data_IF_394015649049
#
_entry.id   IF_394015649049
#
_cell.length_a   1.000
_cell.length_b   1.000
_cell.length_c   1.000
_cell.angle_alpha   90.00
_cell.angle_beta   90.00
_cell.angle_gamma   90.00
#
_symmetry.space_group_name_H-M   'P 1'
#
loop_
_entity.id
_entity.type
_entity.pdbx_description
1 polymer ?
#
# COMPACT_ATOMS: atom_id res chain seq x y z
N UNK A 1 -33.56 -16.90 4.63
CA UNK A 1 -33.90 -16.24 5.61
C UNK A 1 -33.18 -15.09 4.73
N UNK A 2 -33.27 -13.75 4.39
CA UNK A 2 -32.65 -12.69 3.54
C UNK A 2 -32.27 -11.79 4.81
N UNK A 3 -30.42 -12.07 4.80
CA UNK A 3 -29.99 -11.26 5.75
C UNK A 3 -30.34 -9.40 5.41
N UNK A 4 -31.02 -8.87 6.07
CA UNK A 4 -30.60 -7.63 5.58
C UNK A 4 -29.38 -7.54 5.66
N UNK A 5 -29.00 -6.11 4.87
CA UNK A 5 -27.92 -5.33 5.15
C UNK A 5 -28.01 -4.62 6.55
N UNK A 6 -26.43 -4.51 7.15
CA UNK A 6 -26.58 -3.51 8.08
C UNK A 6 -26.65 -2.04 7.87
N UNK A 7 -28.00 -1.51 8.90
CA UNK A 7 -28.43 0.19 8.57
C UNK A 7 -27.00 1.00 8.95
N UNK A 8 -27.68 1.70 7.98
CA UNK A 8 -26.27 2.80 7.59
C UNK A 8 -26.16 3.87 8.56
N UNK A 9 -25.00 3.81 9.02
CA UNK A 9 -24.62 4.02 10.50
C UNK A 9 -25.33 5.83 9.84
N UNK A 10 -25.81 6.17 11.24
CA UNK A 10 -26.28 7.83 11.23
C UNK A 10 -25.00 8.35 11.58
N UNK A 11 -25.48 9.16 10.63
CA UNK A 11 -24.53 11.21 10.47
C UNK A 11 -23.62 10.42 9.09
N UNK A 12 -23.33 9.56 8.74
CA UNK A 12 -22.39 9.16 7.60
C UNK A 12 -22.48 10.29 6.24
N UNK A 13 -21.86 10.83 5.64
CA UNK A 13 -21.47 11.69 4.87
C UNK A 13 -20.60 11.34 3.96
N UNK A 14 -21.16 10.70 2.50
CA UNK A 14 -20.43 10.95 1.36
C UNK A 14 -19.02 11.76 1.42
N UNK A 15 -17.70 11.47 1.15
CA UNK A 15 -17.00 12.01 0.72
C UNK A 15 -17.29 13.04 -0.70
N UNK A 16 -16.60 14.48 -0.38
CA UNK A 16 -17.05 14.74 -1.49
C UNK A 16 -16.16 14.71 -3.00
N UNK A 17 -16.31 15.24 -4.48
CA UNK A 17 -15.54 14.94 -5.34
C UNK A 17 -14.28 15.70 -4.80
N UNK A 18 -12.99 15.31 -5.49
CA UNK A 18 -11.29 15.41 -4.99
C UNK A 18 -11.34 15.54 -3.48
N UNK A 19 -12.09 15.53 -2.26
CA UNK A 19 -11.51 14.76 -1.28
C UNK A 19 -10.97 13.89 -1.24
N UNK A 20 -9.22 14.28 0.27
CA UNK A 20 -9.03 13.33 0.29
C UNK A 20 -7.93 14.11 1.55
N UNK A 21 -7.85 12.99 2.57
CA UNK A 21 -7.88 11.63 3.16
C UNK A 21 -9.02 11.36 3.24
N UNK A 22 -9.49 10.12 2.49
CA UNK A 22 -11.11 9.54 2.19
C UNK A 22 -10.96 8.07 2.68
N UNK A 23 -9.92 7.69 2.52
CA UNK A 23 -10.20 5.53 2.94
C UNK A 23 -10.38 5.22 4.28
N UNK A 24 -9.86 5.83 4.81
CA UNK A 24 -8.99 5.50 6.44
C UNK A 24 -9.44 6.59 7.23
N UNK A 25 -10.01 7.89 7.16
CA UNK A 25 -10.07 9.01 7.96
C UNK A 25 -10.41 10.51 6.74
N UNK A 26 -11.25 11.46 7.10
CA UNK A 26 -11.55 12.46 6.50
C UNK A 26 -10.14 13.50 6.99
N UNK A 27 -10.28 14.46 6.13
CA UNK A 27 -9.45 15.53 6.97
C UNK A 27 -10.12 16.11 8.39
N UNK A 28 -11.58 16.39 8.24
CA UNK A 28 -12.05 16.71 9.63
C UNK A 28 -11.95 16.06 10.93
N UNK A 29 -11.33 14.44 10.82
CA UNK A 29 -11.03 14.19 11.50
C UNK A 29 -9.53 13.95 12.22
N UNK A 30 -8.64 14.62 11.20
CA UNK A 30 -7.32 14.73 11.79
C UNK A 30 -7.37 15.49 13.35
N UNK A 31 -7.59 16.64 13.51
CA UNK A 31 -7.40 16.78 14.97
C UNK A 31 -7.66 15.63 16.03
N UNK A 32 -8.70 15.12 15.78
CA UNK A 32 -8.64 13.93 16.86
C UNK A 32 -7.93 13.00 16.57
N UNK A 33 -7.46 12.63 15.38
CA UNK A 33 -6.75 11.31 15.41
C UNK A 33 -5.28 11.76 16.02
N UNK A 34 -5.02 13.52 15.75
CA UNK A 34 -3.45 13.78 16.31
C UNK A 34 -3.68 13.80 17.58
N UNK A 35 -4.43 14.04 18.32
CA UNK A 35 -5.10 14.24 19.74
C UNK A 35 -5.34 12.79 20.50
N UNK A 36 -5.66 11.64 19.83
CA UNK A 36 -5.20 10.23 19.90
C UNK A 36 -3.66 9.80 19.79
N UNK A 37 -3.30 10.37 18.67
CA UNK A 37 -1.84 9.89 18.98
C UNK A 37 -0.92 10.28 20.01
N UNK A 38 -0.84 11.70 20.22
CA UNK A 38 -0.52 12.20 21.31
C UNK A 38 -0.51 11.59 22.94
N UNK A 39 -1.61 10.54 22.87
CA UNK A 39 -1.72 9.89 24.14
C UNK A 39 -0.51 8.70 24.62
N UNK A 40 -0.92 8.12 25.71
CA UNK A 40 0.46 7.37 26.09
C UNK A 40 0.13 6.16 24.72
N UNK A 41 -0.49 5.79 24.79
CA UNK A 41 -0.79 4.36 23.59
C UNK A 41 -0.45 5.04 22.35
N UNK A 42 -1.34 5.96 22.26
CA UNK A 42 -1.21 6.62 20.63
C UNK A 42 0.43 6.66 20.66
N UNK A 43 0.79 7.33 21.32
CA UNK A 43 2.34 7.81 21.17
C UNK A 43 3.14 6.02 21.17
N UNK A 44 3.31 5.05 21.64
CA UNK A 44 3.48 3.58 21.48
C UNK A 44 3.20 3.18 20.25
N UNK A 45 2.30 4.15 19.48
CA UNK A 45 1.63 3.09 18.30
C UNK A 45 2.45 3.52 17.26
N UNK A 46 2.74 5.01 17.13
CA UNK A 46 3.58 6.09 16.14
C UNK A 46 4.70 5.61 16.26
N UNK A 47 5.57 5.83 17.56
CA UNK A 47 6.89 4.66 17.92
C UNK A 47 7.03 3.32 17.00
N UNK A 48 5.78 2.84 17.31
CA UNK A 48 6.07 1.46 16.74
C UNK A 48 5.84 1.24 15.27
N UNK A 49 5.01 2.12 14.40
CA UNK A 49 5.62 2.71 13.11
C UNK A 49 6.70 3.40 12.58
N UNK A 50 6.74 4.37 13.30
CA UNK A 50 8.84 4.66 12.94
C UNK A 50 9.97 4.01 12.87
N UNK A 51 9.87 2.50 13.81
CA UNK A 51 10.51 1.46 13.98
C UNK A 51 10.23 0.34 13.03
N UNK A 52 8.76 0.38 12.55
CA UNK A 52 8.48 -0.51 11.54
C UNK A 52 9.83 -0.05 10.16
N UNK A 53 9.45 1.66 9.64
CA UNK A 53 9.66 2.18 8.43
C UNK A 53 11.47 1.60 8.22
N UNK A 54 12.11 1.75 9.28
CA UNK A 54 13.46 2.04 9.16
C UNK A 54 14.30 1.40 10.13
N UNK A 55 13.57 0.66 11.50
CA UNK A 55 14.15 -0.04 12.55
C UNK A 55 14.52 1.27 13.18
N UNK A 56 14.18 2.32 13.09
CA UNK A 56 14.41 3.87 14.36
C UNK A 56 13.58 4.67 14.27
N UNK A 57 13.77 5.96 13.48
CA UNK A 57 12.87 7.10 13.72
C UNK A 57 11.87 7.30 12.52
N UNK A 58 11.81 6.45 11.68
CA UNK A 58 11.30 6.35 10.66
C UNK A 58 11.11 7.18 9.57
N UNK A 59 12.68 7.72 9.28
CA UNK A 59 13.00 8.89 8.69
C UNK A 59 13.59 9.15 7.25
N UNK A 60 14.04 7.47 7.62
CA UNK A 60 14.61 6.74 6.15
C UNK A 60 13.88 5.80 5.27
N UNK A 61 14.38 5.49 3.97
CA UNK A 61 13.97 4.45 3.39
C UNK A 61 14.97 3.04 3.81
N UNK A 62 14.58 1.70 4.22
CA UNK A 62 14.88 0.85 3.87
C UNK A 62 16.11 0.92 2.93
N UNK A 63 17.16 0.35 2.62
CA UNK A 63 18.27 -0.08 1.55
C UNK A 63 18.34 -1.05 1.01
N UNK A 64 18.28 -2.02 2.05
CA UNK A 64 17.60 -3.99 1.30
C UNK A 64 16.91 -3.78 0.70
N UNK A 65 16.87 -4.67 -0.62
CA UNK A 65 15.68 -4.92 -1.19
C UNK A 65 16.03 -6.33 -1.25
N UNK A 66 14.73 -6.70 -1.59
CA UNK A 66 14.33 -8.51 -2.15
C UNK A 66 14.82 -8.40 -3.47
N UNK A 67 16.04 -9.42 -3.79
CA UNK A 67 16.69 -9.16 -5.46
C UNK A 67 15.84 -9.99 -6.45
N UNK A 68 14.39 -11.13 -5.18
CA UNK A 68 14.00 -11.78 -6.72
C UNK A 68 13.06 -10.59 -7.14
N UNK A 69 12.76 -10.80 -8.45
CA UNK A 69 11.29 -10.37 -8.99
C UNK A 69 10.14 -11.24 -7.99
N UNK A 70 9.41 -11.29 -8.57
CA UNK A 70 7.89 -11.45 -8.18
C UNK A 70 7.23 -12.82 -8.61
N UNK A 71 7.26 -13.53 -7.65
CA UNK A 71 7.25 -15.21 -8.40
C UNK A 71 6.67 -15.99 -7.03
N UNK A 72 6.43 -17.30 -7.37
CA UNK A 72 6.66 -18.40 -6.43
C UNK A 72 7.27 -18.32 -5.27
N UNK A 73 8.63 -18.16 -5.11
CA UNK A 73 9.76 -18.24 -4.12
C UNK A 73 9.45 -17.18 -3.37
N UNK A 74 9.07 -16.96 -2.24
CA UNK A 74 9.42 -16.01 -1.12
C UNK A 74 10.71 -15.77 -0.32
N UNK A 75 11.65 -15.93 -1.05
CA UNK A 75 13.00 -15.87 -0.99
C UNK A 75 13.34 -15.94 0.65
N UNK A 76 14.67 -15.26 1.12
CA UNK A 76 15.07 -14.85 2.14
C UNK A 76 14.94 -14.04 3.39
N UNK A 77 14.33 -13.40 3.29
CA UNK A 77 13.63 -11.78 3.65
C UNK A 77 12.63 -12.01 4.79
N UNK A 78 11.92 -12.96 4.69
CA UNK A 78 11.13 -12.86 5.80
C UNK A 78 11.29 -12.66 7.15
N UNK A 79 11.96 -13.29 7.71
CA UNK A 79 12.77 -13.11 8.81
C UNK A 79 13.53 -12.20 9.22
N UNK A 80 14.21 -11.29 8.08
CA UNK A 80 14.95 -9.63 8.47
C UNK A 80 14.48 -8.78 9.68
N UNK A 81 15.73 -8.54 10.02
CA UNK A 81 14.79 -7.40 11.31
C UNK A 81 14.20 -6.54 10.67
N UNK A 82 12.91 -5.94 11.73
CA UNK A 82 12.25 -5.12 11.70
C UNK A 82 13.30 -3.45 11.42
N UNK A 83 12.43 -3.23 10.02
CA UNK A 83 12.98 -1.88 9.51
C UNK A 83 14.12 -2.03 8.79
N UNK A 84 14.86 -3.59 8.29
CA UNK A 84 16.29 -3.32 7.26
C UNK A 84 15.56 -3.67 6.05
N UNK A 85 14.56 -4.11 5.65
CA UNK A 85 13.93 -4.26 4.58
C UNK A 85 13.18 -3.72 4.20
N UNK A 86 12.89 -3.25 2.57
CA UNK A 86 11.58 -2.66 1.85
C UNK A 86 10.51 -3.72 2.32
N UNK A 87 9.40 -3.01 2.40
CA UNK A 87 8.03 -3.50 2.01
C UNK A 87 6.74 -2.38 0.95
N UNK A 88 6.01 -3.09 0.88
CA UNK A 88 4.94 -2.89 -0.32
C UNK A 88 4.58 -1.62 0.85
N UNK A 89 4.16 -1.50 1.82
CA UNK A 89 3.26 -1.08 2.95
C UNK A 89 4.32 0.24 3.07
N UNK A 90 5.62 0.31 2.99
CA UNK A 90 6.27 2.00 3.48
C UNK A 90 5.64 3.28 2.62
N UNK A 91 5.41 2.93 1.98
CA UNK A 91 4.31 4.85 0.94
C UNK A 91 2.99 4.73 2.05
N UNK A 92 2.33 3.74 2.01
CA UNK A 92 1.30 3.92 3.52
C UNK A 92 1.86 4.31 4.89
N UNK A 93 2.69 4.09 5.75
CA UNK A 93 3.90 4.58 6.78
C UNK A 93 4.06 5.61 6.53
N UNK A 94 4.98 6.08 5.80
CA UNK A 94 5.24 7.35 5.48
C UNK A 94 4.22 8.39 5.53
N UNK A 95 2.76 7.94 3.84
CA UNK A 95 1.91 8.97 4.44
C UNK A 95 0.77 9.03 5.45
N UNK A 96 1.03 7.69 6.11
CA UNK A 96 0.46 8.47 7.78
C UNK A 96 1.46 9.36 8.56
N UNK A 97 2.78 9.40 8.64
CA UNK A 97 3.63 10.25 9.21
C UNK A 97 3.33 11.67 8.96
N UNK A 98 3.33 11.50 7.21
CA UNK A 98 2.77 13.38 7.00
C UNK A 98 1.36 13.60 7.49
N UNK A 99 0.38 12.67 7.51
CA UNK A 99 -1.06 13.79 8.07
C UNK A 99 -0.51 13.85 9.73
N UNK A 100 -0.01 12.66 10.32
CA UNK A 100 0.14 13.10 11.99
C UNK A 100 1.03 14.35 11.59
N UNK A 101 2.29 14.53 11.17
CA UNK A 101 2.83 15.64 11.86
C UNK A 101 3.10 16.90 10.82
N UNK A 102 2.86 17.08 9.66
CA UNK A 102 2.77 17.67 8.78
C UNK A 102 3.98 18.06 7.64
N UNK A 103 5.09 16.75 8.10
CA UNK A 103 6.54 17.49 7.57
C UNK A 103 6.44 16.87 6.07
N UNK A 104 6.49 17.74 5.32
CA UNK A 104 6.34 17.28 4.08
C UNK A 104 7.85 16.31 3.53
N UNK A 105 8.76 16.28 3.91
CA UNK A 105 9.67 14.79 4.10
C UNK A 105 9.06 13.67 4.17
N UNK A 106 8.00 13.10 5.00
CA UNK A 106 7.64 12.08 5.05
C UNK A 106 6.62 11.49 3.89
N UNK A 107 6.04 12.83 3.06
CA UNK A 107 5.29 12.56 1.90
C UNK A 107 6.29 12.43 0.38
N UNK A 108 7.27 12.83 0.43
CA UNK A 108 8.48 12.82 -0.29
C UNK A 108 9.11 11.80 -0.01
N UNK A 109 9.14 11.14 1.33
CA UNK A 109 9.49 9.46 1.26
C UNK A 109 8.36 8.40 0.52
N UNK A 110 7.23 8.59 0.68
CA UNK A 110 5.98 7.90 0.49
C UNK A 110 6.33 8.06 -0.89
N UNK A 111 6.56 9.40 -1.86
CA UNK A 111 6.68 8.90 -3.30
C UNK A 111 7.51 8.01 -3.55
N UNK A 112 8.99 8.20 -3.07
CA UNK A 112 10.04 7.35 -3.35
C UNK A 112 9.65 5.93 -3.56
N UNK A 113 8.74 5.62 -1.97
CA UNK A 113 8.65 4.30 -1.72
C UNK A 113 7.68 3.84 -3.22
N UNK A 114 6.68 4.64 -3.09
CA UNK A 114 5.45 4.26 -4.08
C UNK A 114 6.34 3.63 -5.68
N UNK A 115 7.35 4.77 -6.15
CA UNK A 115 7.93 4.91 -7.06
C UNK A 115 8.72 3.38 -7.50
N UNK A 116 9.52 2.64 -6.33
CA UNK A 116 9.58 1.20 -6.01
C UNK A 116 8.73 0.51 -6.36
N UNK A 117 7.36 0.62 -5.86
CA UNK A 117 6.39 -0.36 -6.38
C UNK A 117 5.85 -0.74 -7.52
N UNK A 118 5.72 0.49 -8.21
CA UNK A 118 5.67 1.11 -9.24
C UNK A 118 6.69 0.06 -10.49
N UNK A 119 7.74 0.57 -10.30
CA UNK A 119 8.89 0.06 -10.97
C UNK A 119 9.01 -1.70 -10.87
N UNK A 120 8.36 -2.33 -9.94
CA UNK A 120 8.17 -3.49 -10.01
C UNK A 120 9.14 -4.32 -9.13
N UNK A 121 9.83 -3.53 -7.76
CA UNK A 121 9.82 -3.80 -6.23
C UNK A 121 9.08 -4.79 -5.75
N UNK A 122 9.76 -5.89 -5.28
CA UNK A 122 8.90 -7.20 -4.68
C UNK A 122 8.96 -7.00 -3.38
N UNK A 123 8.03 -7.31 -2.40
CA UNK A 123 8.12 -7.52 -1.20
C UNK A 123 9.32 -8.12 -0.05
N UNK A 124 9.35 -8.06 1.18
CA UNK A 124 10.34 -8.76 1.92
C UNK A 124 10.03 -10.37 1.28
N UNK A 125 9.04 -10.37 1.41
CA UNK A 125 8.18 -11.59 0.77
C UNK A 125 7.76 -11.37 -0.72
N UNK A 126 8.64 -12.23 -1.61
CA UNK A 126 8.67 -12.14 -2.81
C UNK A 126 7.96 -12.35 -3.28
N UNK A 127 6.62 -13.23 -2.88
CA UNK A 127 5.09 -13.41 -3.30
C UNK A 127 4.59 -12.64 -4.38
N UNK A 128 4.92 -11.30 -3.35
CA UNK A 128 3.79 -10.00 -3.34
C UNK A 128 5.02 -8.81 -4.25
N UNK A 129 3.73 -8.28 -4.70
CA UNK A 129 4.40 -7.31 -5.68
C UNK A 129 3.50 -6.81 -6.75
N UNK A 130 3.95 -5.64 -7.53
CA UNK A 130 3.07 -4.81 -8.22
C UNK A 130 2.82 -5.89 -9.43
N UNK A 131 3.62 -6.53 -9.73
CA UNK A 131 3.96 -7.32 -11.21
C UNK A 131 3.52 -8.57 -10.69
N UNK A 132 3.12 -9.20 -9.46
CA UNK A 132 2.74 -10.42 -9.30
C UNK A 132 2.09 -11.41 -10.31
N UNK A 133 2.08 -12.26 -11.04
CA UNK A 133 1.51 -13.25 -12.19
C UNK A 133 0.84 -14.20 -10.69
N UNK A 134 -0.42 -14.74 -11.36
CA UNK A 134 -0.92 -15.63 -10.16
C UNK A 134 0.10 -16.95 -10.25
N UNK A 135 0.14 -17.39 -9.11
CA UNK A 135 0.93 -18.23 -8.88
C UNK A 135 0.28 -19.67 -7.89
N UNK A 136 -0.37 -20.54 -8.19
CA UNK A 136 -0.90 -21.37 -7.25
C UNK A 136 -0.37 -23.12 -8.17
N UNK A 137 0.35 -24.00 -7.65
CA UNK A 137 0.52 -25.17 -7.77
C UNK A 137 -0.38 -26.04 -8.53
N UNK A 138 -0.32 -25.86 -9.64
CA UNK A 138 -1.45 -27.12 -10.63
C UNK A 138 -3.14 -26.38 -10.30
N UNK A 139 -3.41 -24.94 -10.78
CA UNK A 139 -5.05 -24.88 -11.35
C UNK A 139 -5.66 -24.99 -11.31
N UNK A 140 -5.92 -26.03 -9.71
CA UNK A 140 -7.29 -26.18 -9.42
C UNK A 140 -7.63 -26.19 -7.56
N UNK A 141 -7.07 -24.93 -7.41
CA UNK A 141 -7.33 -24.13 -5.79
C UNK A 141 -7.37 -22.70 -6.17
N UNK A 142 -6.43 -22.37 -7.44
CA UNK A 142 -5.85 -20.75 -7.65
C UNK A 142 -6.83 -19.95 -7.65
N UNK A 143 -6.33 -18.83 -6.58
CA UNK A 143 -7.38 -17.49 -6.41
C UNK A 143 -5.79 -17.13 -7.32
N UNK A 144 -6.65 -16.56 -8.61
CA UNK A 144 -5.94 -15.59 -9.28
C UNK A 144 -6.17 -14.43 -8.91
N UNK A 145 -4.85 -13.92 -8.28
CA UNK A 145 -4.72 -12.42 -8.25
C UNK A 145 -4.56 -11.97 -6.51
N UNK A 146 -4.37 -12.59 -5.87
CA UNK A 146 -4.55 -12.42 -4.46
C UNK A 146 -2.69 -11.35 -3.91
N UNK A 147 -1.18 -11.74 -5.01
CA UNK A 147 -0.46 -11.50 -4.57
C UNK A 147 -0.19 -9.81 -4.68
N UNK A 148 -0.74 -9.10 -5.78
CA UNK A 148 -0.64 -7.97 -6.36
C UNK A 148 -1.42 -7.49 -5.57
N UNK A 149 -2.91 -7.54 -5.06
CA UNK A 149 -3.62 -7.14 -3.93
C UNK A 149 -2.89 -5.82 -3.08
N UNK A 150 -1.99 -6.22 -2.50
CA UNK A 150 -1.50 -6.01 -1.20
C UNK A 150 -0.36 -4.27 -1.73
N UNK A 151 -0.21 -4.42 -2.99
CA UNK A 151 0.71 -3.60 -3.70
C UNK A 151 -0.54 -2.18 -4.02
N UNK A 152 -1.86 -2.87 -4.54
CA UNK A 152 -2.63 -1.79 -4.99
C UNK A 152 -3.00 -1.13 -4.02
N UNK A 153 -3.75 -2.14 -2.85
CA UNK A 153 -3.93 -1.18 -1.61
C UNK A 153 -2.89 -0.42 -1.10
N UNK A 154 -1.69 -0.87 -1.30
CA UNK A 154 -0.64 0.59 -0.67
C UNK A 154 -0.33 1.40 -1.20
N UNK A 155 -0.47 1.34 -2.70
CA UNK A 155 -0.58 2.54 -3.84
C UNK A 155 -1.70 3.75 -3.39
N UNK A 156 -2.57 2.85 -3.88
CA UNK A 156 -4.24 3.76 -3.48
C UNK A 156 -3.87 4.51 -1.79
N UNK A 157 -3.91 3.65 -0.97
CA UNK A 157 -3.79 4.29 0.15
C UNK A 157 -2.17 5.83 0.79
N UNK A 158 -1.56 5.88 -0.20
CA UNK A 158 -0.36 6.27 0.12
C UNK A 158 -0.71 7.61 -0.92
N UNK A 159 -1.32 7.26 -2.10
CA UNK A 159 -2.06 7.92 -2.94
C UNK A 159 -2.75 9.28 -2.45
N UNK A 160 -4.13 8.31 -1.34
CA UNK A 160 -5.14 9.42 -0.40
C UNK A 160 -4.52 9.83 0.26
N UNK A 161 -3.42 9.59 1.20
CA UNK A 161 -3.09 10.06 2.27
C UNK A 161 -2.29 11.13 1.60
N UNK A 162 -1.38 11.43 0.67
CA UNK A 162 -0.48 11.99 0.34
C UNK A 162 -1.04 12.85 -0.88
N UNK A 163 -2.28 12.90 -1.19
CA UNK A 163 -3.21 14.08 -2.46
C UNK A 163 -2.10 15.09 -2.49
N UNK A 164 -2.83 16.05 -1.36
CA UNK A 164 -2.50 17.46 -1.33
C UNK A 164 -0.85 17.68 -1.26
N UNK A 165 0.03 16.96 -0.92
CA UNK A 165 1.36 17.06 -0.90
C UNK A 165 1.95 16.38 -2.36
N UNK A 166 1.27 15.72 -2.53
CA UNK A 166 2.26 15.63 -4.45
C UNK A 166 1.56 16.59 -5.26
N UNK A 167 2.55 16.43 -6.42
CA UNK A 167 1.71 16.93 -7.89
C UNK A 167 0.99 16.18 -8.64
N UNK A 168 0.43 16.58 -9.61
CA UNK A 168 -0.18 16.07 -10.08
C UNK A 168 0.17 14.72 -11.35
N UNK A 169 1.74 14.98 -11.78
CA UNK A 169 2.82 14.24 -12.28
C UNK A 169 2.61 12.63 -10.95
N UNK A 170 2.73 13.24 -9.92
CA UNK A 170 3.29 11.90 -9.02
C UNK A 170 1.58 10.58 -9.19
N UNK A 171 0.70 11.96 -8.94
CA UNK A 171 -0.25 11.52 -8.76
C UNK A 171 -1.26 10.41 -9.88
N UNK A 172 -0.48 10.97 -10.73
CA UNK A 172 -1.03 10.48 -12.04
C UNK A 172 -0.51 8.98 -12.02
N UNK A 173 0.91 9.08 -12.12
CA UNK A 173 2.19 7.63 -12.08
C UNK A 173 1.02 6.66 -11.15
N UNK A 174 0.84 6.77 -9.95
CA UNK A 174 0.11 6.15 -9.22
C UNK A 174 -1.18 5.62 -9.60
N UNK A 175 -1.97 6.53 -10.25
CA UNK A 175 -3.55 6.41 -11.12
C UNK A 175 -2.91 5.36 -12.52
N UNK A 176 -1.93 5.11 -13.00
CA UNK A 176 -2.00 4.37 -14.48
C UNK A 176 -1.24 3.40 -13.72
N UNK A 177 -0.61 2.99 -12.80
CA UNK A 177 -0.42 1.86 -12.20
C UNK A 177 -0.98 1.11 -12.17
N UNK A 178 -1.75 1.38 -11.28
CA UNK A 178 -3.50 0.80 -10.55
C UNK A 178 -4.18 0.88 -11.88
N UNK A 179 -4.38 1.42 -12.72
CA UNK A 179 -5.15 1.29 -14.10
C UNK A 179 -4.27 -0.20 -15.20
N UNK A 180 -3.10 0.40 -15.16
CA UNK A 180 -1.98 -0.83 -15.54
C UNK A 180 -2.77 -2.42 -15.03
N UNK A 181 -2.56 -2.91 -14.24
CA UNK A 181 -3.17 -4.04 -13.18
C UNK A 181 -4.61 -4.50 -13.76
N UNK A 182 -5.56 -3.67 -13.40
CA UNK A 182 -7.03 -3.73 -13.91
C UNK A 182 -6.65 -4.21 -15.11
N UNK A 183 -6.16 -3.72 -16.16
CA UNK A 183 -6.39 -4.00 -17.66
C UNK A 183 -5.58 -5.16 -17.65
N UNK A 184 -4.87 -5.55 -17.23
CA UNK A 184 -3.90 -6.49 -17.33
C UNK A 184 -4.85 -8.17 -16.57
N UNK A 185 -5.81 -8.08 -15.97
CA UNK A 185 -6.75 -8.70 -14.89
C UNK A 185 -7.50 -9.20 -15.93
N UNK A 186 -8.53 -7.86 -17.18
CA UNK A 186 -9.14 -7.90 -18.55
C UNK A 186 -8.82 -8.55 -19.38
N UNK A 187 -7.55 -8.79 -19.72
CA UNK A 187 -7.17 -10.07 -20.87
C UNK A 187 -7.55 -11.71 -20.36
N UNK A 188 -8.53 -12.23 -21.80
CA UNK A 188 -8.64 -13.31 -21.78
C UNK A 188 -7.45 -14.28 -21.58
N UNK A 189 -7.44 -14.84 -20.67
CA UNK A 189 -6.48 -16.57 -20.21
C UNK A 189 -6.62 -17.40 -21.58
N UNK A 190 -6.07 -17.22 -22.54
CA UNK A 190 -6.32 -18.33 -23.54
C UNK A 190 -6.11 -19.82 -23.06
N UNK A 191 -7.12 -20.58 -23.01
CA UNK A 191 -6.16 -21.68 -22.28
C UNK A 191 -5.58 -22.83 -23.44
N UNK A 192 -5.48 -21.95 -24.64
CA UNK A 192 -5.13 -22.92 -25.51
C UNK A 192 -4.40 -21.90 -26.45
N UNK A 193 -3.14 -21.31 -26.33
CA UNK A 193 -2.14 -21.41 -27.27
C UNK A 193 -0.79 -22.14 -27.62
N UNK A 194 -0.76 -22.80 -28.57
CA UNK A 194 0.13 -23.73 -28.95
C UNK A 194 0.12 -25.06 -28.72
N UNK A 195 -0.45 -25.98 -29.02
CA UNK A 195 -0.48 -26.77 -29.41
C UNK A 195 -0.86 -27.27 -31.15
N UNK A 196 -0.54 -27.06 -31.82
CA UNK A 196 -0.22 -27.51 -33.21
C UNK A 196 0.93 -27.02 -34.48
#
# INVERSE_FOLDING_TARGET
>A
MATSAPAAEPGFAKPEPGEHPRLLFRKSGLPDLKKRAATPEGARIVARLRRLLDGDKGTTLPLKRNPLATGDDPGELLDAPVGSVFTLFHPVGYGMLWQLTGERAFAERAQEAVKLVIDGQSDRDARFGLKAVAGGVDGRFGLIGEYNGAAVASLALAYDLCYDAWDEAARRQVVDAVEAVRKNKSAPISPFAETL
#
